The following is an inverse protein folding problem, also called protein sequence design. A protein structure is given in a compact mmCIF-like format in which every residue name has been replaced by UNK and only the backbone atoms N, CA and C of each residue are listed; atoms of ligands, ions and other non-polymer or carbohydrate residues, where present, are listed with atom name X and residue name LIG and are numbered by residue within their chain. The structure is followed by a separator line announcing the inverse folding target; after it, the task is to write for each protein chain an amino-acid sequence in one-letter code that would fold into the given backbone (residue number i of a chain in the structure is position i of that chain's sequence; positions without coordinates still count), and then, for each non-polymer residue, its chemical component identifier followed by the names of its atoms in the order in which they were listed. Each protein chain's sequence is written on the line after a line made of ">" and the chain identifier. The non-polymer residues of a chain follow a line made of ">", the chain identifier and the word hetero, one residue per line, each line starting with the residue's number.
data_IF_223134166006
#
_entry.id   IF_223134166006
#
_cell.length_a   1.000
_cell.length_b   1.000
_cell.length_c   1.000
_cell.angle_alpha   90.00
_cell.angle_beta   90.00
_cell.angle_gamma   90.00
#
_symmetry.space_group_name_H-M   'P 1'
#
loop_
_entity.id
_entity.type
_entity.pdbx_description
1 polymer ?
#
# COMPACT_ATOMS: atom_id res chain seq x y z
N UNK A 1 -23.76 6.21 6.01
CA UNK A 1 -23.19 5.39 6.90
C UNK A 1 -21.69 4.51 6.48
N UNK A 2 -22.77 3.14 6.36
CA UNK A 2 -21.74 2.29 5.79
C UNK A 2 -20.96 2.60 4.52
N UNK A 3 -21.41 3.32 3.52
CA UNK A 3 -20.75 3.87 1.95
C UNK A 3 -19.45 4.75 2.26
N UNK A 4 -19.58 5.30 3.60
CA UNK A 4 -18.56 5.98 4.03
C UNK A 4 -17.18 5.59 4.58
N UNK A 5 -17.93 4.64 5.20
CA UNK A 5 -16.52 3.62 5.93
C UNK A 5 -16.14 2.65 5.30
N UNK A 6 -16.47 2.13 3.99
CA UNK A 6 -15.24 1.78 3.19
C UNK A 6 -15.02 2.87 1.81
N UNK A 7 -15.39 3.91 1.66
CA UNK A 7 -14.31 4.99 1.09
C UNK A 7 -13.09 5.57 2.06
N UNK A 8 -13.23 5.25 3.39
CA UNK A 8 -12.47 5.61 4.41
C UNK A 8 -11.19 4.50 4.78
N UNK A 9 -11.92 3.32 4.60
CA UNK A 9 -11.17 2.22 4.26
C UNK A 9 -10.24 1.96 2.68
N UNK A 10 -10.59 2.38 1.74
CA UNK A 10 -10.53 2.19 0.62
C UNK A 10 -9.13 3.42 0.16
N UNK A 11 -9.55 4.37 1.04
CA UNK A 11 -8.06 5.56 1.15
C UNK A 11 -7.08 5.00 2.03
N UNK A 12 -7.44 4.45 3.11
CA UNK A 12 -6.63 3.93 4.48
C UNK A 12 -5.29 2.88 3.80
N UNK A 13 -5.84 2.13 2.80
CA UNK A 13 -4.81 1.10 2.28
C UNK A 13 -4.12 1.86 0.78
N UNK A 14 -4.59 2.51 0.49
CA UNK A 14 -4.31 3.08 -0.74
C UNK A 14 -3.16 4.17 -0.41
N UNK A 15 -3.40 4.86 1.22
CA UNK A 15 -2.32 5.57 1.52
C UNK A 15 -0.72 4.50 2.43
N UNK A 16 -1.34 3.57 2.97
CA UNK A 16 -0.27 2.44 3.19
C UNK A 16 0.34 1.58 1.82
N UNK A 17 -0.56 1.62 0.74
CA UNK A 17 0.27 0.78 -0.50
C UNK A 17 1.47 2.41 -0.54
N UNK A 18 1.11 3.48 -0.73
CA UNK A 18 2.28 4.11 -1.18
C UNK A 18 3.31 4.39 -0.20
N UNK A 19 2.76 4.10 1.38
CA UNK A 19 3.91 4.52 2.26
C UNK A 19 5.17 3.06 1.93
N UNK A 20 4.98 1.92 1.96
CA UNK A 20 5.43 0.91 1.50
C UNK A 20 6.56 1.42 0.19
N UNK A 21 5.72 1.74 -0.92
CA UNK A 21 6.70 1.81 -1.68
C UNK A 21 7.55 3.18 -1.42
N UNK A 22 7.65 4.25 -0.86
CA UNK A 22 8.47 5.68 -0.93
C UNK A 22 9.40 4.92 0.48
N UNK A 23 8.73 4.76 1.74
CA UNK A 23 9.36 4.19 2.91
C UNK A 23 10.05 2.85 2.66
N UNK A 24 9.72 2.44 1.92
CA UNK A 24 10.13 1.17 1.69
C UNK A 24 11.72 0.77 2.73
N UNK A 25 12.89 1.28 2.38
CA UNK A 25 13.96 1.47 3.10
C UNK A 25 14.22 1.92 4.53
N UNK A 26 12.92 2.82 4.71
CA UNK A 26 13.73 2.97 5.78
C UNK A 26 12.71 2.17 7.10
N UNK A 27 11.77 1.18 6.67
CA UNK A 27 10.51 0.13 7.02
C UNK A 27 11.64 -1.05 7.01
N UNK A 28 12.33 -1.40 5.92
CA UNK A 28 13.58 -2.32 6.21
C UNK A 28 14.50 -2.16 6.79
N UNK A 29 15.47 -1.50 7.07
CA UNK A 29 16.21 -0.77 7.98
C UNK A 29 15.84 -1.08 9.35
N UNK A 30 14.71 -0.53 9.74
CA UNK A 30 14.24 -0.68 11.21
C UNK A 30 13.68 -1.84 11.71
N UNK A 31 13.49 -3.24 10.86
CA UNK A 31 13.04 -4.30 11.03
C UNK A 31 13.87 -5.52 10.85
N UNK A 32 14.47 -5.22 10.01
CA UNK A 32 15.24 -6.53 9.10
C UNK A 32 16.91 -6.04 9.42
N UNK A 33 18.21 -7.13 9.41
CA UNK A 33 19.64 -6.97 9.09
C UNK A 33 20.16 -6.37 8.24
N UNK A 34 21.27 -5.90 8.20
CA UNK A 34 21.68 -5.03 7.14
C UNK A 34 21.88 -5.66 5.85
N UNK A 35 21.84 -7.20 6.08
CA UNK A 35 22.01 -7.65 5.03
C UNK A 35 21.16 -8.40 3.91
N UNK A 36 19.62 -8.66 4.80
CA UNK A 36 18.17 -8.87 4.49
C UNK A 36 17.53 -6.96 3.85
N UNK A 37 18.15 -6.16 4.24
CA UNK A 37 17.28 -5.33 3.97
C UNK A 37 17.11 -4.82 2.43
N UNK A 38 17.99 -4.63 1.69
CA UNK A 38 18.29 -4.62 0.31
C UNK A 38 17.02 -5.69 -0.45
N UNK A 39 17.11 -7.04 0.12
CA UNK A 39 16.08 -7.49 -0.40
C UNK A 39 14.57 -7.51 -0.23
N UNK A 40 14.16 -6.96 1.46
CA UNK A 40 13.17 -6.50 1.57
C UNK A 40 12.74 -5.51 1.04
N UNK A 41 13.87 -4.32 1.53
CA UNK A 41 13.34 -3.51 0.26
C UNK A 41 12.94 -3.10 -0.98
N UNK A 42 13.16 -4.30 -1.76
CA UNK A 42 12.65 -4.59 -2.82
C UNK A 42 10.96 -5.32 -2.77
N UNK A 43 10.99 -6.03 -1.90
CA UNK A 43 9.88 -7.16 -1.76
C UNK A 43 8.33 -6.26 -1.50
N UNK A 44 8.93 -5.04 -0.53
CA UNK A 44 8.25 -3.98 0.14
C UNK A 44 7.33 -3.10 -1.20
N UNK A 45 8.26 -2.86 -1.95
CA UNK A 45 8.14 -1.84 -3.16
C UNK A 45 6.95 -2.52 -3.89
N UNK A 46 7.59 -4.02 -4.26
CA UNK A 46 6.61 -4.89 -5.25
C UNK A 46 5.79 -4.72 -4.74
N UNK A 47 5.25 -5.67 -3.70
CA UNK A 47 3.72 -5.47 -2.59
C UNK A 47 3.23 -4.61 -2.76
N UNK A 48 3.79 -3.32 -2.48
CA UNK A 48 2.77 -1.95 -2.34
C UNK A 48 2.72 -1.41 -3.27
N UNK A 49 3.26 -1.86 -4.37
CA UNK A 49 3.23 -1.42 -5.46
C UNK A 49 1.40 -2.16 -6.50
N UNK A 50 1.62 -3.61 -6.07
CA UNK A 50 0.64 -4.54 -6.27
C UNK A 50 -1.30 -4.28 -5.45
N UNK A 51 -0.55 -3.53 -4.05
CA UNK A 51 -1.46 -3.24 -3.54
C UNK A 51 -2.25 -1.79 -3.56
N UNK A 52 -1.16 -0.91 -4.28
CA UNK A 52 -1.89 0.37 -4.58
C UNK A 52 -2.91 0.64 -6.09
N UNK A 53 -2.07 -0.42 -7.06
CA UNK A 53 -3.29 -1.15 -8.50
C UNK A 53 -4.45 -1.69 -8.04
N UNK A 54 -4.28 -2.24 -7.31
CA UNK A 54 -5.82 -3.21 -6.55
C UNK A 54 -6.46 -1.83 -5.55
N UNK A 55 -5.83 -1.45 -5.34
CA UNK A 55 -6.55 -0.15 -4.29
C UNK A 55 -7.24 0.83 -5.33
N UNK A 56 -6.84 1.50 -6.43
CA UNK A 56 -7.34 2.15 -7.01
C UNK A 56 -8.31 1.71 -8.25
N UNK A 57 -8.11 0.02 -8.41
CA UNK A 57 -9.06 -0.35 -9.35
C UNK A 57 -10.47 -0.59 -8.76
N UNK A 58 -10.50 -0.99 -6.83
CA UNK A 58 -11.35 -0.81 -6.01
C UNK A 58 -12.09 0.84 -6.33
N UNK A 59 -11.44 1.58 -5.51
CA UNK A 59 -11.98 2.82 -5.77
C UNK A 59 -12.78 3.28 -6.99
N UNK A 60 -12.19 3.06 -8.44
CA UNK A 60 -12.56 2.86 -9.30
C UNK A 60 -14.11 2.24 -9.89
N UNK A 61 -13.77 1.28 -9.52
CA UNK A 61 -15.33 0.24 -9.59
C UNK A 61 -16.33 1.24 -8.44
N UNK A 62 -15.86 1.39 -7.52
CA UNK A 62 -16.48 1.97 -6.50
C UNK A 62 -17.37 3.44 -6.84
N UNK A 63 -16.65 4.15 -7.26
CA UNK A 63 -16.64 5.10 -8.17
C UNK A 63 -18.03 4.97 -9.53
N UNK A 64 -17.73 4.21 -9.89
CA UNK A 64 -18.59 3.74 -11.55
C UNK A 64 -20.05 3.28 -10.93
N UNK A 65 -19.92 2.53 -10.03
CA UNK A 65 -21.28 1.99 -9.28
C UNK A 65 -21.50 2.92 -7.66
N UNK A 66 -21.13 4.55 -8.09
CA UNK A 66 -21.91 5.45 -7.13
C UNK A 66 -22.95 6.14 -7.25
#
# INVERSE_FOLDING_TARGET
>A
MAKIIFIIIELIVLGISVIMIYDARKIATKTFSSNETNETTKVLKIVGFIALIISLLMIYITKIKM
#
